data_IF_152059185439
#
_entry.id   IF_152059185439
#
_cell.length_a   1.000
_cell.length_b   1.000
_cell.length_c   1.000
_cell.angle_alpha   90.00
_cell.angle_beta   90.00
_cell.angle_gamma   90.00
#
_symmetry.space_group_name_H-M   'P 1'
#
loop_
_entity.id
_entity.type
_entity.pdbx_description
1 polymer ?
#
# COMPACT_ATOMS: atom_id res chain seq x y z
N UNK A 1 -35.88 -2.25 -42.69
CA UNK A 1 -34.77 -2.02 -42.42
C UNK A 1 -35.30 -1.21 -40.66
N UNK A 2 -35.53 -1.52 -40.08
CA UNK A 2 -36.25 -0.37 -38.65
C UNK A 2 -34.83 0.25 -38.02
N UNK A 3 -34.85 1.43 -38.12
CA UNK A 3 -34.09 2.75 -37.43
C UNK A 3 -34.81 2.62 -36.18
N UNK A 4 -33.85 2.18 -35.25
CA UNK A 4 -34.34 2.28 -33.89
C UNK A 4 -33.15 4.21 -33.37
N UNK A 5 -34.22 5.12 -33.43
CA UNK A 5 -34.12 5.98 -32.68
C UNK A 5 -33.45 5.98 -31.44
N UNK A 6 -32.74 5.78 -31.03
CA UNK A 6 -32.38 6.14 -29.64
C UNK A 6 -32.12 7.56 -29.37
N UNK A 7 -33.18 7.97 -28.82
CA UNK A 7 -33.47 9.10 -28.17
C UNK A 7 -32.75 9.63 -27.26
N UNK A 8 -32.30 11.06 -26.91
CA UNK A 8 -31.25 11.78 -26.23
C UNK A 8 -31.20 11.42 -24.91
N UNK A 9 -32.69 11.14 -24.41
CA UNK A 9 -32.87 11.05 -22.95
C UNK A 9 -32.31 10.00 -22.60
N UNK A 10 -32.09 8.84 -23.56
CA UNK A 10 -31.96 7.20 -23.00
C UNK A 10 -30.34 7.18 -23.21
N UNK A 11 -29.82 8.00 -24.47
CA UNK A 11 -28.33 8.36 -24.13
C UNK A 11 -27.74 8.78 -22.48
N UNK A 12 -28.35 10.29 -22.37
CA UNK A 12 -28.55 10.31 -20.88
C UNK A 12 -28.07 9.78 -20.07
N UNK A 13 -29.33 9.20 -19.61
CA UNK A 13 -29.91 7.51 -18.39
C UNK A 13 -28.73 6.59 -18.71
N UNK A 14 -28.28 6.52 -20.43
CA UNK A 14 -27.26 5.24 -20.43
C UNK A 14 -25.74 5.57 -19.57
N UNK A 15 -25.14 6.79 -20.10
CA UNK A 15 -24.30 7.60 -19.22
C UNK A 15 -24.60 7.77 -17.80
N UNK A 16 -25.23 7.86 -17.48
CA UNK A 16 -25.53 8.57 -16.20
C UNK A 16 -25.88 7.01 -15.42
N UNK A 17 -25.92 6.23 -15.92
CA UNK A 17 -26.24 4.81 -15.15
C UNK A 17 -24.57 4.03 -15.20
N UNK A 18 -24.04 4.39 -16.25
CA UNK A 18 -22.80 4.00 -16.25
C UNK A 18 -21.60 4.81 -15.77
N UNK A 19 -21.91 6.15 -15.58
CA UNK A 19 -21.37 7.06 -14.38
C UNK A 19 -21.32 6.36 -12.96
N UNK A 20 -22.48 6.30 -12.71
CA UNK A 20 -22.99 5.66 -11.31
C UNK A 20 -22.50 4.14 -10.86
N UNK A 21 -22.52 3.84 -11.86
CA UNK A 21 -22.34 2.14 -11.57
C UNK A 21 -20.61 2.03 -11.69
N UNK A 22 -19.72 2.92 -12.49
CA UNK A 22 -18.62 3.23 -11.78
C UNK A 22 -18.06 3.50 -10.25
N UNK A 23 -18.60 4.55 -10.41
CA UNK A 23 -18.77 5.26 -8.87
C UNK A 23 -18.52 3.71 -7.51
N UNK A 24 -19.39 3.09 -7.77
CA UNK A 24 -19.73 2.73 -6.84
C UNK A 24 -19.03 1.08 -7.01
N UNK A 25 -17.95 0.80 -8.12
CA UNK A 25 -17.19 0.02 -8.34
C UNK A 25 -16.11 -0.33 -7.26
N UNK A 26 -16.23 -2.00 -6.43
CA UNK A 26 -15.10 -2.03 -5.62
C UNK A 26 -13.41 -2.57 -6.28
N UNK A 27 -12.93 -2.12 -5.30
CA UNK A 27 -11.46 -2.12 -5.46
C UNK A 27 -11.28 -3.47 -6.46
N UNK A 28 -11.55 -4.96 -5.75
CA UNK A 28 -11.64 -6.38 -6.82
C UNK A 28 -12.20 -6.20 -7.88
N UNK A 29 -13.09 -5.45 -8.23
CA UNK A 29 -13.86 -5.16 -9.27
C UNK A 29 -13.45 -5.07 -10.44
N UNK A 30 -12.04 -3.26 -10.23
CA UNK A 30 -11.63 -2.36 -10.50
C UNK A 30 -10.26 -3.48 -11.21
N UNK A 31 -9.55 -4.10 -10.30
CA UNK A 31 -8.45 -5.03 -10.21
C UNK A 31 -8.52 -6.10 -11.33
N UNK A 32 -9.91 -6.47 -11.74
CA UNK A 32 -10.38 -7.43 -12.84
C UNK A 32 -10.46 -6.47 -14.14
N UNK A 33 -10.03 -5.47 -13.63
CA UNK A 33 -10.84 -4.36 -15.30
C UNK A 33 -9.71 -3.96 -16.01
N UNK A 34 -8.83 -3.53 -15.02
CA UNK A 34 -7.60 -2.65 -15.49
C UNK A 34 -6.72 -2.70 -14.75
N UNK A 35 -5.68 -2.39 -15.10
CA UNK A 35 -3.95 -1.91 -14.05
C UNK A 35 -4.39 -1.09 -12.67
N UNK A 36 -4.28 -1.18 -11.51
CA UNK A 36 -4.71 0.14 -10.85
C UNK A 36 -2.94 0.67 -10.19
N UNK A 37 -3.14 1.63 -10.20
CA UNK A 37 -2.02 3.03 -10.13
C UNK A 37 -2.08 3.24 -8.30
N UNK A 38 -1.00 2.65 -7.84
CA UNK A 38 -1.25 3.04 -6.60
C UNK A 38 -0.42 4.67 -6.39
N UNK A 39 -0.43 4.73 -5.10
CA UNK A 39 0.27 6.38 -4.77
C UNK A 39 2.10 5.97 -4.72
N UNK A 40 2.39 7.33 -4.20
CA UNK A 40 3.86 7.47 -3.48
C UNK A 40 4.14 7.38 -2.45
N UNK A 41 5.58 7.51 -2.15
CA UNK A 41 6.23 7.72 -0.52
C UNK A 41 5.80 8.65 -0.12
N UNK A 42 4.62 8.44 0.85
CA UNK A 42 4.49 9.13 2.04
C UNK A 42 5.04 9.72 2.72
N UNK A 43 6.52 9.09 3.45
CA UNK A 43 7.76 9.49 3.99
C UNK A 43 8.52 10.82 3.15
N UNK A 44 8.53 10.14 2.27
CA UNK A 44 9.50 11.52 1.21
C UNK A 44 8.72 12.39 1.46
N UNK A 45 7.53 12.72 0.92
CA UNK A 45 6.74 14.14 0.75
C UNK A 45 6.77 14.74 2.34
N UNK A 46 6.73 13.68 3.25
CA UNK A 46 6.48 14.39 4.60
C UNK A 46 8.08 15.16 4.90
N UNK A 47 9.22 14.63 4.33
CA UNK A 47 10.17 14.96 4.59
C UNK A 47 10.66 16.71 3.99
N UNK A 48 10.17 16.48 2.86
CA UNK A 48 9.90 17.98 2.11
C UNK A 48 9.49 18.89 2.90
N UNK A 49 8.69 18.61 3.66
CA UNK A 49 7.67 19.98 4.54
C UNK A 49 8.70 20.13 5.74
N UNK A 50 9.73 19.47 5.79
CA UNK A 50 11.01 19.65 6.53
C UNK A 50 10.35 19.88 8.32
N UNK A 51 9.76 18.98 8.55
CA UNK A 51 8.70 18.97 9.80
C UNK A 51 9.48 19.24 11.14
N UNK A 52 9.27 19.75 11.69
CA UNK A 52 10.00 20.39 13.45
C UNK A 52 9.41 19.78 14.20
N UNK A 53 10.19 19.61 15.28
CA UNK A 53 9.42 18.75 16.99
C UNK A 53 8.50 18.74 17.39
N UNK A 54 8.24 20.23 17.17
CA UNK A 54 6.71 20.97 17.44
C UNK A 54 5.70 20.74 16.70
N UNK A 55 5.84 20.40 14.97
CA UNK A 55 5.06 19.85 14.39
C UNK A 55 4.24 18.49 14.63
N UNK A 56 4.83 17.43 15.33
CA UNK A 56 4.73 16.29 16.14
C UNK A 56 3.57 15.80 17.38
N UNK A 57 3.22 15.15 17.58
CA UNK A 57 2.19 15.01 18.88
C UNK A 57 3.25 15.17 20.00
N UNK A 58 3.12 15.41 21.44
CA UNK A 58 4.08 15.43 22.15
C UNK A 58 5.56 15.91 21.95
N UNK A 59 5.27 16.49 20.95
CA UNK A 59 7.00 16.75 20.49
C UNK A 59 7.84 15.44 20.19
N UNK A 60 7.27 14.29 19.51
CA UNK A 60 7.94 13.58 19.64
C UNK A 60 8.78 13.25 18.07
N UNK A 61 9.79 13.59 18.01
CA UNK A 61 9.97 13.82 16.35
C UNK A 61 10.55 12.37 16.00
N UNK A 62 10.22 12.57 14.72
CA UNK A 62 10.23 11.24 13.87
C UNK A 62 8.67 10.74 13.56
N UNK A 63 7.90 10.83 14.41
CA UNK A 63 6.69 10.46 14.70
C UNK A 63 5.87 11.01 13.50
N UNK A 64 5.92 10.26 12.31
CA UNK A 64 5.76 10.48 11.06
C UNK A 64 3.83 10.21 11.21
N UNK A 65 3.65 9.30 11.86
CA UNK A 65 2.25 8.64 11.72
C UNK A 65 1.29 9.45 12.45
N UNK A 66 2.04 9.86 13.77
CA UNK A 66 1.50 11.37 14.68
C UNK A 66 0.75 12.16 13.95
N UNK A 67 1.26 12.62 12.46
CA UNK A 67 0.92 13.76 11.76
C UNK A 67 -0.50 14.00 11.83
N UNK A 68 -0.95 12.22 11.07
CA UNK A 68 -2.25 12.39 11.30
C UNK A 68 -3.09 13.49 12.51
N UNK A 69 -2.57 13.30 13.77
CA UNK A 69 -3.22 14.51 14.95
C UNK A 69 -2.90 15.62 14.43
N UNK A 70 -1.61 16.01 14.65
CA UNK A 70 -1.13 17.28 15.07
C UNK A 70 -1.14 18.15 13.79
N UNK A 71 -1.49 17.18 12.26
CA UNK A 71 -0.86 17.88 11.29
C UNK A 71 -1.89 17.70 10.04
N UNK A 72 -2.85 17.22 10.33
CA UNK A 72 -3.87 16.71 9.63
C UNK A 72 -4.05 16.93 8.11
N UNK A 73 -4.22 18.56 7.80
CA UNK A 73 -3.43 19.30 6.90
C UNK A 73 -2.56 18.72 5.89
N UNK A 74 -1.59 18.16 6.41
CA UNK A 74 -0.07 17.90 5.97
C UNK A 74 -0.50 16.83 4.72
N UNK A 75 -1.12 15.46 5.47
CA UNK A 75 -1.52 14.49 5.30
C UNK A 75 -2.08 14.55 3.95
N UNK A 76 -3.28 14.96 4.48
CA UNK A 76 -4.10 15.41 3.14
C UNK A 76 -3.84 16.17 2.01
N UNK A 77 -2.72 16.71 2.03
CA UNK A 77 -2.35 17.57 1.29
C UNK A 77 -1.44 16.48 -0.05
N UNK A 78 -0.67 15.71 0.80
CA UNK A 78 0.11 14.59 0.25
C UNK A 78 -0.97 13.55 -0.31
N UNK A 79 -1.70 13.01 0.22
CA UNK A 79 -2.97 12.24 -0.42
C UNK A 79 -3.49 13.20 -1.40
N UNK A 80 -3.78 14.21 -1.47
CA UNK A 80 -4.30 14.87 -2.86
C UNK A 80 -3.47 15.10 -3.77
N UNK A 81 -1.89 15.40 -3.94
CA UNK A 81 -1.43 15.26 -4.42
C UNK A 81 -1.21 14.54 -5.15
N UNK A 82 -1.12 12.90 -4.53
CA UNK A 82 -1.25 11.55 -5.31
C UNK A 82 -2.04 11.37 -6.49
N UNK A 83 -3.89 11.63 -5.79
CA UNK A 83 -5.39 11.56 -6.52
C UNK A 83 -4.82 12.68 -7.86
N UNK A 84 -4.44 13.78 -7.21
CA UNK A 84 -3.75 14.70 -8.93
C UNK A 84 -2.89 13.94 -10.06
N UNK A 85 -2.20 13.73 -9.22
CA UNK A 85 -0.89 13.02 -10.41
C UNK A 85 -1.31 11.82 -10.90
N UNK A 86 -3.34 11.26 -10.76
CA UNK A 86 -3.74 10.29 -11.28
C UNK A 86 -3.97 8.55 -10.84
N UNK A 87 -3.21 8.92 -9.21
CA UNK A 87 -3.21 7.41 -8.35
C UNK A 87 -4.63 6.98 -8.26
N UNK A 88 -5.18 5.93 -8.70
CA UNK A 88 -6.43 5.27 -8.67
C UNK A 88 -6.22 4.54 -6.71
N UNK A 89 -5.19 4.38 -6.17
CA UNK A 89 -5.40 4.02 -4.71
C UNK A 89 -4.30 5.15 -4.20
N UNK A 90 -4.58 5.63 -2.80
CA UNK A 90 -3.85 6.06 -1.55
C UNK A 90 -3.63 4.47 -0.17
N UNK A 91 -2.45 4.79 -0.30
CA UNK A 91 -1.95 4.34 1.35
C UNK A 91 -2.56 5.25 2.20
N UNK A 92 -3.19 4.78 3.74
CA UNK A 92 -3.44 5.58 4.94
C UNK A 92 -1.71 5.43 5.44
N UNK A 93 -1.80 6.75 6.52
CA UNK A 93 -0.84 7.27 6.99
C UNK A 93 -0.38 6.21 8.74
N UNK A 94 -0.34 5.44 7.89
CA UNK A 94 -0.23 3.59 9.24
C UNK A 94 0.83 2.95 9.02
N UNK A 95 1.82 3.18 8.26
CA UNK A 95 2.71 2.78 8.49
C UNK A 95 3.37 2.06 9.70
N UNK A 96 3.44 2.55 10.68
CA UNK A 96 4.00 2.25 12.25
C UNK A 96 2.35 2.29 12.87
N UNK A 97 1.30 2.30 12.84
CA UNK A 97 0.43 1.65 13.36
C UNK A 97 0.00 1.02 14.36
N UNK A 98 0.76 -0.23 14.38
CA UNK A 98 0.47 -1.67 14.96
C UNK A 98 1.02 -0.90 16.38
N UNK A 99 0.15 -1.99 17.80
CA UNK A 99 0.45 -1.20 19.28
C UNK A 99 2.28 -1.32 19.09
N UNK A 100 3.25 -1.80 18.64
CA UNK A 100 4.20 -1.91 19.27
C UNK A 100 5.12 -0.91 19.06
N UNK A 101 4.83 -0.16 17.68
CA UNK A 101 5.48 1.00 17.14
C UNK A 101 4.41 2.52 17.67
N UNK A 102 3.50 2.03 17.89
CA UNK A 102 2.40 3.39 18.61
C UNK A 102 3.20 3.69 20.56
N UNK A 103 3.23 2.37 21.13
CA UNK A 103 3.84 2.31 22.06
C UNK A 103 4.88 2.92 22.07
N UNK A 104 5.89 3.30 21.29
CA UNK A 104 7.32 4.18 21.45
C UNK A 104 6.69 5.14 21.32
N UNK A 105 5.89 5.79 21.19
CA UNK A 105 5.24 6.98 21.26
C UNK A 105 4.03 7.79 22.10
N UNK A 106 3.83 6.57 22.98
CA UNK A 106 2.48 6.53 24.16
C UNK A 106 1.50 6.24 23.55
N UNK A 107 1.19 5.73 22.33
CA UNK A 107 -0.53 6.03 21.67
C UNK A 107 -0.53 4.43 21.17
N UNK A 108 -0.21 3.11 22.06
CA UNK A 108 -0.21 2.19 21.83
C UNK A 108 -1.93 1.64 22.77
N UNK A 109 -2.12 2.24 23.20
CA UNK A 109 -3.80 1.86 23.83
C UNK A 109 -4.92 2.15 23.07
N UNK A 110 -4.04 3.38 21.85
CA UNK A 110 -5.10 3.83 21.28
C UNK A 110 -5.07 3.33 19.72
N UNK A 111 -4.61 2.47 19.53
CA UNK A 111 -4.04 1.89 18.56
C UNK A 111 -5.50 1.71 17.22
N UNK A 112 -6.54 1.19 18.03
CA UNK A 112 -7.88 1.24 17.11
C UNK A 112 -8.40 3.05 16.26
N UNK A 113 -8.32 3.19 17.35
CA UNK A 113 -8.77 4.96 16.89
C UNK A 113 -7.74 5.50 16.15
N UNK A 114 -6.57 5.51 16.43
CA UNK A 114 -5.58 5.94 15.62
C UNK A 114 -5.33 5.55 14.08
N UNK A 115 -5.85 4.09 13.80
CA UNK A 115 -5.91 3.91 12.42
C UNK A 115 -6.73 4.22 12.16
N UNK A 116 -8.55 4.27 12.73
CA UNK A 116 -9.37 4.42 12.21
C UNK A 116 -9.49 5.64 11.65
N UNK A 117 -8.73 6.83 12.20
CA UNK A 117 -8.68 8.56 12.17
C UNK A 117 -7.47 9.04 10.95
N UNK A 118 -6.53 7.58 10.90
CA UNK A 118 -6.04 7.81 9.42
C UNK A 118 -6.71 7.55 8.42
N UNK A 119 -7.67 6.34 8.59
CA UNK A 119 -8.27 5.64 7.42
C UNK A 119 -9.26 6.59 6.74
N UNK A 120 -9.73 7.23 7.91
CA UNK A 120 -11.22 8.18 7.34
C UNK A 120 -10.57 9.79 6.59
N UNK A 121 -9.31 10.25 7.31
CA UNK A 121 -8.82 11.19 6.41
C UNK A 121 -8.53 10.64 5.02
N UNK A 122 -8.10 9.55 4.72
CA UNK A 122 -7.21 9.05 3.41
C UNK A 122 -9.16 9.34 2.84
N UNK A 123 -10.19 8.64 3.46
CA UNK A 123 -11.17 8.36 2.79
C UNK A 123 -11.78 9.71 2.64
N UNK A 124 -12.02 11.04 3.13
CA UNK A 124 -12.40 12.52 3.12
C UNK A 124 -11.51 12.93 2.42
N UNK A 125 -10.42 12.67 1.98
CA UNK A 125 -9.79 12.82 0.47
C UNK A 125 -10.12 12.30 -0.52
N UNK A 126 -10.26 11.14 -0.54
CA UNK A 126 -11.01 10.36 -1.96
C UNK A 126 -12.38 10.93 -2.59
N UNK A 127 -13.22 10.90 -1.50
CA UNK A 127 -14.37 11.49 -1.53
C UNK A 127 -14.52 13.31 -2.25
N UNK A 128 -13.41 13.38 -2.38
CA UNK A 128 -13.65 14.68 -2.78
C UNK A 128 -13.00 15.05 -4.58
N UNK A 129 -12.97 13.33 -4.74
CA UNK A 129 -12.35 12.95 -5.93
C UNK A 129 -13.64 12.43 -6.92
N UNK A 130 -14.33 12.94 -7.87
CA UNK A 130 -15.44 12.23 -8.75
C UNK A 130 -14.78 12.55 -9.85
N UNK A 131 -14.00 12.03 -10.92
CA UNK A 131 -13.36 11.50 -11.91
C UNK A 131 -13.52 10.11 -12.04
N UNK A 132 -13.41 9.25 -11.18
CA UNK A 132 -13.40 7.53 -11.14
C UNK A 132 -13.22 7.49 -9.81
N UNK A 133 -13.54 5.80 -9.59
CA UNK A 133 -13.66 5.02 -7.78
C UNK A 133 -11.86 5.39 -7.70
N UNK A 134 -12.01 6.56 -6.50
CA UNK A 134 -10.74 6.20 -5.52
C UNK A 134 -10.80 4.80 -4.48
N UNK A 135 -9.84 4.49 -4.20
CA UNK A 135 -9.38 3.32 -2.74
C UNK A 135 -8.54 3.74 -2.05
N UNK A 136 -8.94 3.46 -0.83
CA UNK A 136 -8.25 3.40 0.38
C UNK A 136 -7.30 2.14 0.89
N UNK A 137 -6.67 1.99 1.07
CA UNK A 137 -5.29 1.00 0.94
C UNK A 137 -4.96 1.11 2.63
N UNK A 138 -5.48 0.22 3.46
CA UNK A 138 -4.71 0.26 5.11
C UNK A 138 -3.64 -0.52 5.29
N UNK A 139 -2.23 0.49 5.04
CA UNK A 139 -1.11 0.62 5.01
C UNK A 139 -0.61 -0.29 6.76
N UNK A 140 -0.47 -1.38 6.64
CA UNK A 140 0.40 -1.99 7.57
C UNK A 140 1.96 -2.64 7.60
N UNK A 141 2.31 -1.58 8.09
CA UNK A 141 4.78 -1.93 8.28
C UNK A 141 4.46 -2.73 9.43
N UNK A 142 5.69 -3.32 9.37
CA UNK A 142 6.28 -4.44 10.04
C UNK A 142 6.47 -3.89 11.82
N UNK A 143 6.41 -4.74 12.74
CA UNK A 143 6.30 -4.83 14.06
C UNK A 143 7.81 -4.41 14.50
N UNK A 144 9.05 -4.32 13.88
CA UNK A 144 10.22 -4.40 14.70
C UNK A 144 11.07 -5.25 15.18
N UNK A 145 9.83 -6.78 15.21
CA UNK A 145 10.75 -8.05 15.88
C UNK A 145 10.34 -8.94 14.22
N UNK A 146 11.47 -9.71 14.36
CA UNK A 146 12.00 -10.65 13.68
C UNK A 146 11.70 -12.46 14.61
N UNK A 147 10.33 -12.72 14.15
CA UNK A 147 9.88 -13.76 15.22
C UNK A 147 10.18 -15.19 14.77
N UNK A 148 10.81 -14.95 13.51
CA UNK A 148 11.80 -16.62 13.27
C UNK A 148 12.99 -16.54 13.60
N UNK A 149 13.74 -15.30 14.31
CA UNK A 149 15.42 -14.94 14.11
C UNK A 149 15.72 -15.40 15.89
N UNK A 150 16.68 -16.33 16.12
CA UNK A 150 17.13 -16.69 17.62
C UNK A 150 17.58 -15.38 18.04
N UNK A 151 17.71 -14.14 17.80
CA UNK A 151 18.34 -12.90 18.16
C UNK A 151 17.21 -12.43 19.58
N UNK A 152 18.29 -12.40 20.39
CA UNK A 152 17.46 -11.78 21.93
C UNK A 152 16.29 -11.02 22.01
N UNK A 153 17.28 -9.79 21.22
CA UNK A 153 15.99 -8.44 21.58
C UNK A 153 14.71 -8.38 20.56
N UNK A 154 15.21 -9.68 18.95
CA UNK A 154 14.31 -9.35 18.16
C UNK A 154 13.63 -10.53 17.66
N UNK A 155 13.86 -11.39 18.13
CA UNK A 155 13.27 -12.83 18.31
C UNK A 155 12.69 -13.72 19.09
N UNK A 156 12.70 -12.57 20.30
CA UNK A 156 11.89 -13.18 21.70
C UNK A 156 10.39 -12.29 21.87
N UNK A 157 9.41 -12.91 21.08
CA UNK A 157 8.61 -12.30 21.14
C UNK A 157 7.17 -13.12 20.96
N UNK A 158 6.04 -13.18 22.04
CA UNK A 158 5.22 -14.01 21.86
C UNK A 158 4.14 -13.95 20.40
N UNK A 159 3.81 -14.96 20.05
CA UNK A 159 3.28 -14.94 18.04
C UNK A 159 1.72 -14.41 18.47
N UNK A 160 1.25 -14.84 20.09
CA UNK A 160 0.35 -14.03 20.19
C UNK A 160 0.19 -12.29 20.56
N UNK A 161 1.09 -11.92 21.27
CA UNK A 161 1.50 -10.67 21.43
C UNK A 161 1.40 -9.95 19.50
N UNK A 162 1.87 -10.87 18.67
CA UNK A 162 2.33 -10.13 17.09
C UNK A 162 0.70 -10.03 16.98
N UNK A 163 0.00 -11.39 16.82
CA UNK A 163 -1.44 -11.47 16.05
C UNK A 163 -2.31 -10.08 17.03
N UNK A 164 -2.55 -10.26 18.21
CA UNK A 164 -3.24 -9.55 19.04
C UNK A 164 -2.90 -7.76 18.75
N UNK A 165 -1.62 -7.22 18.54
CA UNK A 165 -0.96 -5.79 17.85
C UNK A 165 -1.84 -5.63 16.61
N UNK A 166 -1.36 -6.42 15.72
CA UNK A 166 -1.79 -5.98 14.17
C UNK A 166 -3.50 -6.38 14.12
N UNK A 167 -4.00 -7.20 14.81
CA UNK A 167 -5.56 -7.10 15.19
C UNK A 167 -6.40 -6.13 15.39
N UNK A 168 -5.63 -5.47 16.47
CA UNK A 168 -6.15 -4.37 16.97
C UNK A 168 -6.05 -2.78 15.71
N UNK A 169 -4.88 -3.52 14.99
CA UNK A 169 -4.75 -2.32 13.66
C UNK A 169 -5.26 -2.29 12.91
N UNK A 170 -5.74 -3.46 11.67
CA UNK A 170 -6.77 -3.80 10.83
C UNK A 170 -7.88 -3.55 11.75
N UNK A 171 -8.81 -3.87 12.73
CA UNK A 171 -9.77 -3.64 13.10
C UNK A 171 -9.83 -2.26 12.90
N UNK A 172 -8.78 -1.58 13.27
CA UNK A 172 -9.00 0.25 13.35
C UNK A 172 -9.11 0.93 11.94
N UNK A 173 -8.41 0.01 11.04
CA UNK A 173 -8.81 0.75 9.80
C UNK A 173 -9.87 0.21 8.87
N UNK A 174 -10.15 -0.85 9.24
CA UNK A 174 -11.59 -1.47 8.99
C UNK A 174 -12.74 -0.82 9.20
N UNK A 175 -12.61 -0.68 10.45
CA UNK A 175 -13.85 0.70 10.86
C UNK A 175 -13.38 2.12 10.15
N UNK A 176 -12.55 2.57 9.69
CA UNK A 176 -11.98 3.74 9.20
C UNK A 176 -12.20 3.78 7.47
N UNK A 177 -12.99 2.19 7.17
CA UNK A 177 -13.58 1.88 6.15
C UNK A 177 -12.34 1.93 4.39
N UNK A 178 -11.27 1.40 4.95
CA UNK A 178 -10.62 1.29 4.06
C UNK A 178 -11.17 -0.14 3.29
N UNK A 179 -10.48 0.03 1.63
CA UNK A 179 -10.89 -0.85 0.62
C UNK A 179 -10.15 -2.15 0.39
N UNK A 180 -9.22 -2.27 1.12
CA UNK A 180 -7.80 -3.26 1.40
C UNK A 180 -7.09 -3.09 2.20
N UNK A 181 -6.80 -4.06 3.03
CA UNK A 181 -5.71 -4.27 3.75
C UNK A 181 -4.06 -4.63 3.45
N UNK A 182 -3.20 -3.85 3.22
CA UNK A 182 -1.82 -4.00 3.17
C UNK A 182 -1.05 -3.92 3.86
N UNK A 183 -0.54 -5.64 4.10
CA UNK A 183 0.78 -5.58 5.15
C UNK A 183 2.06 -5.20 3.82
N UNK A 184 3.05 -4.79 4.26
CA UNK A 184 4.07 -4.31 3.31
C UNK A 184 5.31 -4.50 4.13
N UNK A 185 6.21 -4.23 3.59
CA UNK A 185 7.90 -3.96 3.86
C UNK A 185 8.48 -5.14 4.85
N UNK A 186 7.40 -6.38 4.58
CA UNK A 186 8.09 -7.46 5.28
C UNK A 186 8.83 -8.02 5.32
N UNK A 187 9.57 -8.55 6.23
CA UNK A 187 11.02 -8.73 5.91
C UNK A 187 11.77 -10.08 6.68
N UNK A 188 10.16 -10.67 7.45
CA UNK A 188 10.18 -12.18 8.27
C UNK A 188 8.79 -12.82 7.62
N UNK A 189 8.93 -14.15 7.04
CA UNK A 189 7.60 -14.87 6.57
C UNK A 189 6.99 -15.08 7.41
N UNK A 190 6.88 -15.30 8.60
CA UNK A 190 6.23 -15.85 9.83
C UNK A 190 5.90 -14.62 10.60
N UNK A 191 6.55 -13.28 10.07
CA UNK A 191 5.40 -12.17 10.78
C UNK A 191 4.27 -12.08 9.66
N UNK A 192 4.72 -11.86 8.46
CA UNK A 192 3.78 -12.03 7.39
C UNK A 192 2.23 -13.02 7.57
N UNK A 193 2.43 -13.96 7.87
CA UNK A 193 1.35 -15.29 8.43
C UNK A 193 0.83 -14.95 9.73
N UNK A 194 1.18 -14.17 11.12
CA UNK A 194 0.39 -14.07 11.87
C UNK A 194 -0.13 -12.85 11.41
N UNK A 195 -0.24 -11.62 10.68
CA UNK A 195 -0.32 -10.51 10.24
C UNK A 195 -1.47 -11.20 9.16
N UNK A 196 -1.42 -11.73 8.74
CA UNK A 196 -2.90 -12.35 7.33
C UNK A 196 -4.01 -13.01 8.46
N UNK A 197 -3.48 -13.59 10.05
CA UNK A 197 -4.42 -14.43 10.89
C UNK A 197 -4.92 -13.07 11.82
N UNK A 198 -4.12 -12.12 11.94
CA UNK A 198 -4.70 -10.87 12.76
C UNK A 198 -5.36 -10.21 11.82
N UNK A 199 -5.79 -9.86 10.62
CA UNK A 199 -6.64 -9.74 9.52
C UNK A 199 -7.63 -10.47 9.57
N UNK A 200 -7.70 -11.56 9.33
CA UNK A 200 -8.88 -12.93 9.75
C UNK A 200 -9.62 -12.62 10.92
N UNK A 201 -8.82 -12.01 12.02
CA UNK A 201 -9.23 -12.07 13.39
C UNK A 201 -10.41 -10.73 12.94
N UNK A 202 -9.52 -9.84 12.62
CA UNK A 202 -10.26 -8.17 12.85
C UNK A 202 -11.41 -8.67 11.73
N UNK A 203 -11.38 -9.06 10.65
CA UNK A 203 -13.10 -9.20 9.59
C UNK A 203 -13.82 -9.72 10.63
N UNK A 204 -13.36 -10.60 11.17
CA UNK A 204 -14.47 -11.88 12.13
C UNK A 204 -15.25 -10.97 13.13
N UNK A 205 -14.17 -10.21 14.15
CA UNK A 205 -14.64 -9.00 15.11
C UNK A 205 -15.61 -8.09 14.72
N UNK A 206 -15.18 -7.32 13.28
CA UNK A 206 -16.02 -6.23 12.63
C UNK A 206 -17.11 -6.68 11.91
N UNK A 207 -17.11 -8.14 11.68
CA UNK A 207 -18.32 -8.29 10.39
C UNK A 207 -18.13 -7.77 9.16
N UNK A 208 -16.67 -7.42 8.79
CA UNK A 208 -16.71 -6.83 7.30
C UNK A 208 -15.48 -8.00 6.77
N UNK A 209 -16.14 -8.39 5.71
CA UNK A 209 -15.30 -8.70 4.82
C UNK A 209 -13.99 -7.75 3.96
N UNK A 210 -12.58 -7.80 4.32
CA UNK A 210 -11.81 -6.97 3.26
C UNK A 210 -10.54 -7.83 2.18
N UNK A 211 -10.74 -7.17 1.19
CA UNK A 211 -8.93 -8.04 0.44
C UNK A 211 -7.97 -7.96 1.50
N UNK A 212 -7.08 -9.02 1.58
CA UNK A 212 -5.67 -8.65 1.80
C UNK A 212 -4.92 -8.57 0.78
N UNK A 213 -4.19 -8.19 0.92
CA UNK A 213 -2.54 -7.41 0.05
C UNK A 213 -1.33 -7.91 0.77
N UNK A 214 -0.44 -8.95 0.33
CA UNK A 214 0.55 -9.44 1.33
C UNK A 214 1.80 -9.06 0.03
N UNK A 215 2.54 -7.88 0.54
CA UNK A 215 3.69 -7.33 0.53
C UNK A 215 5.14 -7.71 1.14
N UNK A 216 6.43 -8.77 0.58
CA UNK A 216 7.56 -8.40 1.34
C UNK A 216 8.39 -7.82 0.30
N UNK A 217 9.51 -7.68 1.38
CA UNK A 217 10.66 -6.89 1.14
C UNK A 217 11.74 -8.18 0.43
N UNK A 218 12.28 -7.47 -0.81
CA UNK A 218 14.13 -8.90 -1.37
C UNK A 218 15.27 -7.70 -1.37
N UNK A 219 15.87 -8.42 -0.88
CA UNK A 219 17.05 -7.84 -1.31
C UNK A 219 17.48 -7.56 -2.48
N UNK A 220 18.75 -7.18 -3.00
CA UNK A 220 19.11 -7.49 -4.24
C UNK A 220 19.01 -8.52 -4.85
N UNK A 221 19.51 -9.97 -4.04
CA UNK A 221 19.52 -11.22 -4.29
C UNK A 221 18.35 -11.92 -4.43
N UNK A 222 17.47 -11.31 -4.20
CA UNK A 222 15.73 -12.02 -4.22
C UNK A 222 15.65 -12.42 -2.75
N UNK A 223 16.35 -12.19 -1.87
CA UNK A 223 15.60 -13.20 -0.38
C UNK A 223 15.25 -11.86 0.50
N UNK A 224 14.05 -11.95 1.07
CA UNK A 224 13.91 -11.61 2.92
C UNK A 224 15.44 -11.21 3.80
N UNK A 225 14.80 -10.95 4.51
CA UNK A 225 15.91 -10.79 5.55
C UNK A 225 16.65 -12.22 6.24
N UNK A 226 15.75 -12.67 6.60
CA UNK A 226 16.23 -14.01 7.22
C UNK A 226 16.78 -14.63 6.15
N UNK A 227 16.78 -14.91 4.81
CA UNK A 227 17.11 -15.94 3.66
C UNK A 227 16.04 -16.39 3.01
N UNK A 228 14.58 -16.06 3.66
CA UNK A 228 13.40 -16.59 2.49
C UNK A 228 13.64 -15.59 1.72
N UNK A 229 13.77 -16.71 0.18
CA UNK A 229 13.22 -16.52 -1.00
C UNK A 229 11.68 -15.85 -1.52
N UNK A 230 11.62 -15.52 -3.18
CA UNK A 230 10.19 -15.37 -3.39
C UNK A 230 9.04 -16.55 -3.63
N UNK A 231 9.97 -17.90 -3.82
CA UNK A 231 9.08 -19.05 -3.58
C UNK A 231 8.59 -19.19 -3.06
N UNK A 232 9.63 -19.87 -1.61
CA UNK A 232 9.28 -20.23 -0.62
C UNK A 232 8.23 -19.13 0.26
N UNK A 233 8.31 -18.03 -0.11
CA UNK A 233 7.34 -17.14 0.44
C UNK A 233 5.85 -16.69 -0.11
N UNK A 234 5.79 -16.41 -1.24
CA UNK A 234 4.36 -17.15 -2.33
C UNK A 234 3.66 -18.31 -1.65
N UNK A 235 4.25 -19.69 -1.51
CA UNK A 235 4.23 -21.08 -1.38
C UNK A 235 3.38 -21.07 -0.06
N UNK A 236 4.25 -20.09 0.87
CA UNK A 236 3.96 -19.78 2.19
C UNK A 236 2.67 -19.34 2.59
N UNK A 237 2.29 -18.14 1.76
CA UNK A 237 1.33 -17.24 2.00
C UNK A 237 0.10 -17.67 1.32
N UNK A 238 0.25 -17.74 0.06
CA UNK A 238 -0.81 -17.94 -0.93
C UNK A 238 -2.28 -18.54 -1.10
N UNK A 239 -2.19 -19.46 -0.56
CA UNK A 239 -3.22 -20.33 -0.14
C UNK A 239 -4.25 -19.92 1.78
N UNK A 240 -3.24 -18.67 2.43
CA UNK A 240 -3.81 -18.01 3.65
C UNK A 240 -5.29 -17.37 3.68
N UNK A 241 -5.60 -17.12 2.33
CA UNK A 241 -6.97 -16.20 2.33
C UNK A 241 -6.58 -14.78 1.77
N UNK A 242 -5.20 -14.45 1.33
CA UNK A 242 -4.64 -12.90 0.89
C UNK A 242 -5.30 -13.47 -0.88
N UNK A 243 -5.80 -11.94 -1.70
CA UNK A 243 -6.25 -11.38 -2.72
C UNK A 243 -4.93 -11.17 -3.47
N UNK A 244 -4.15 -10.45 -3.21
CA UNK A 244 -3.14 -9.93 -4.05
C UNK A 244 -1.71 -10.37 -2.99
N UNK A 245 -0.79 -10.66 -4.71
CA UNK A 245 1.19 -10.77 -3.34
C UNK A 245 1.68 -9.83 -4.40
N UNK A 246 2.60 -9.53 -3.54
CA UNK A 246 3.64 -8.48 -4.06
C UNK A 246 4.92 -8.37 -3.51
N UNK A 247 5.04 -7.45 -4.18
CA UNK A 247 7.12 -6.86 -3.46
C UNK A 247 6.90 -5.27 -3.27
N UNK A 248 7.51 -4.48 -2.09
CA UNK A 248 7.79 -3.59 -2.24
C UNK A 248 8.78 -3.01 -1.14
N UNK A 249 9.60 -1.66 -1.83
CA UNK A 249 10.47 -1.21 -1.04
C UNK A 249 11.83 -2.07 -1.27
N UNK A 250 13.17 -1.88 -0.73
CA UNK A 250 14.27 -2.05 -0.79
C UNK A 250 14.95 -1.84 -1.53
N UNK A 251 14.43 -2.33 -2.98
CA UNK A 251 15.61 -2.01 -3.80
C UNK A 251 14.57 -1.66 -5.21
N UNK A 252 15.58 -1.03 -6.47
CA UNK A 252 14.64 -1.00 -7.89
C UNK A 252 13.78 -2.24 -8.09
N UNK A 253 13.36 -1.04 -9.50
CA UNK A 253 12.58 -2.33 -10.28
C UNK A 253 13.05 -3.31 -10.97
N UNK A 254 14.67 -2.72 -11.20
CA UNK A 254 15.45 -4.51 -12.02
C UNK A 254 15.94 -5.11 -10.87
N UNK A 255 16.33 -4.55 -9.63
CA UNK A 255 16.33 -6.09 -9.09
C UNK A 255 15.45 -6.74 -8.83
N UNK A 256 13.86 -6.16 -8.69
CA UNK A 256 12.76 -6.93 -8.51
C UNK A 256 12.53 -7.94 -9.48
N UNK A 257 13.44 -7.64 -10.81
CA UNK A 257 12.81 -8.38 -12.50
C UNK A 257 12.91 -10.07 -11.91
N UNK A 258 13.86 -10.51 -11.81
CA UNK A 258 13.91 -12.28 -11.48
C UNK A 258 13.02 -13.00 -10.35
N UNK A 259 12.63 -11.77 -9.24
CA UNK A 259 11.02 -12.32 -8.63
C UNK A 259 9.99 -12.05 -9.66
N UNK A 260 9.67 -10.89 -10.55
CA UNK A 260 8.13 -10.70 -10.39
C UNK A 260 8.07 -12.04 -11.79
N UNK A 261 9.23 -11.71 -12.84
CA UNK A 261 9.14 -13.06 -13.70
C UNK A 261 8.74 -14.76 -13.20
N UNK A 262 9.26 -14.84 -11.97
CA UNK A 262 8.76 -16.26 -11.50
C UNK A 262 7.27 -16.15 -10.81
N UNK A 263 6.19 -15.16 -10.48
CA UNK A 263 5.59 -14.97 -9.71
C UNK A 263 4.59 -14.58 -10.92
N UNK A 264 5.20 -13.84 -12.25
CA UNK A 264 4.03 -14.20 -13.19
C UNK A 264 3.84 -15.25 -13.80
N UNK A 265 4.68 -16.44 -13.37
CA UNK A 265 4.28 -17.62 -13.97
C UNK A 265 3.71 -18.98 -13.44
N UNK A 266 3.21 -18.14 -12.02
CA UNK A 266 2.15 -19.01 -10.84
C UNK A 266 0.54 -18.71 -11.32
N UNK A 267 -0.06 -17.39 -11.54
CA UNK A 267 -0.92 -17.28 -12.23
C UNK A 267 -2.67 -17.11 -11.18
N UNK A 268 -1.75 -17.64 -9.93
CA UNK A 268 -2.96 -17.99 -9.07
C UNK A 268 -3.59 -16.48 -8.81
N UNK A 269 -2.93 -15.55 -8.37
CA UNK A 269 -2.79 -14.27 -7.66
C UNK A 269 -2.63 -13.31 -8.57
N UNK A 270 -3.35 -11.82 -8.39
CA UNK A 270 -2.86 -10.68 -8.72
C UNK A 270 -1.36 -10.29 -8.03
N UNK A 271 -0.44 -9.69 -9.06
CA UNK A 271 0.93 -9.19 -8.48
C UNK A 271 0.97 -7.76 -8.88
N UNK A 272 0.97 -7.09 -7.33
CA UNK A 272 1.37 -5.77 -6.92
C UNK A 272 3.21 -5.63 -6.96
N UNK A 273 3.52 -4.71 -7.35
CA UNK A 273 4.85 -4.43 -7.74
C UNK A 273 4.93 -2.65 -7.45
N UNK A 274 5.79 -2.41 -6.26
CA UNK A 274 5.97 -1.00 -5.68
C UNK A 274 7.44 -0.82 -4.96
N UNK A 275 8.32 -0.98 -6.29
CA UNK A 275 9.34 -0.61 -6.08
C UNK A 275 9.80 1.06 -5.29
N UNK A 276 11.30 0.99 -5.18
CA UNK A 276 11.83 2.66 -5.17
C UNK A 276 11.78 3.26 -5.60
N UNK A 277 12.36 4.51 -5.85
CA UNK A 277 13.36 5.24 -7.36
C UNK A 277 14.51 4.73 -7.55
N UNK A 278 14.65 3.69 -7.96
CA UNK A 278 15.82 2.91 -8.04
C UNK A 278 16.32 2.52 -6.91
N UNK A 279 17.61 2.15 -6.51
CA UNK A 279 18.80 1.63 -5.20
C UNK A 279 18.58 2.69 -4.35
N UNK A 280 18.40 2.65 -3.07
CA UNK A 280 19.24 3.86 -2.26
C UNK A 280 21.22 3.75 -2.31
N UNK A 281 21.16 5.26 -2.22
CA UNK A 281 22.46 5.56 -2.28
C UNK A 281 22.73 6.24 -0.73
N UNK A 282 23.43 5.88 0.15
CA UNK A 282 24.34 6.67 1.34
C UNK A 282 25.00 8.18 0.87
N UNK A 283 24.50 9.45 0.96
CA UNK A 283 24.66 10.44 1.11
C UNK A 283 24.51 11.65 2.26
N UNK A 284 25.99 11.36 2.72
CA UNK A 284 25.99 11.94 3.99
C UNK A 284 24.88 11.66 5.40
N UNK A 285 24.85 10.33 5.06
CA UNK A 285 24.21 9.30 6.42
C UNK A 285 22.56 9.06 5.96
N UNK A 286 22.15 9.90 5.32
CA UNK A 286 20.89 9.56 4.37
C UNK A 286 20.46 8.85 3.29
N UNK A 287 19.82 8.05 3.22
CA UNK A 287 18.81 7.49 1.85
C UNK A 287 18.75 8.58 0.41
N UNK A 288 19.30 8.14 -0.31
CA UNK A 288 18.99 9.21 -1.61
C UNK A 288 18.49 8.50 -2.54
N UNK A 289 17.27 8.86 -3.47
CA UNK A 289 16.67 8.07 -4.32
C UNK A 289 17.01 9.18 -5.94
N UNK A 290 17.69 7.85 -6.89
CA UNK A 290 18.37 8.45 -8.11
C UNK A 290 17.30 8.26 -9.59
N UNK A 291 16.78 7.29 -8.92
CA UNK A 291 15.79 7.21 -10.54
C UNK A 291 14.59 8.17 -11.02
N UNK A 292 15.08 8.94 -11.91
CA UNK A 292 13.96 10.25 -12.44
C UNK A 292 12.67 9.46 -12.75
N UNK A 293 11.52 10.07 -12.98
CA UNK A 293 9.97 9.88 -13.21
C UNK A 293 10.06 8.84 -14.14
N UNK A 294 10.47 9.43 -15.40
CA UNK A 294 10.60 8.86 -16.82
C UNK A 294 10.94 7.39 -16.72
N UNK A 295 12.35 7.56 -15.66
CA UNK A 295 13.07 6.33 -15.72
C UNK A 295 11.78 4.89 -14.74
N UNK A 296 11.81 5.30 -14.22
CA UNK A 296 11.03 4.37 -13.44
C UNK A 296 9.52 3.52 -14.24
N UNK A 297 8.75 4.56 -15.13
CA UNK A 297 7.93 4.72 -15.70
C UNK A 297 7.79 3.92 -16.81
N UNK A 298 9.02 4.31 -17.75
CA UNK A 298 9.51 3.25 -18.71
C UNK A 298 9.58 2.09 -18.20
N UNK A 299 10.26 1.67 -16.92
CA UNK A 299 10.95 0.52 -16.12
C UNK A 299 9.25 -0.55 -16.06
N UNK A 300 8.11 0.18 -15.06
CA UNK A 300 7.17 -0.79 -15.14
C UNK A 300 5.96 -0.40 -16.24
N UNK A 301 6.54 0.42 -16.84
CA UNK A 301 5.42 0.13 -17.92
C UNK A 301 5.70 -1.32 -18.96
N UNK A 302 6.99 -1.81 -19.22
CA UNK A 302 7.53 -2.57 -19.95
C UNK A 302 7.08 -3.85 -19.27
N UNK A 303 6.99 -3.77 -17.80
CA UNK A 303 6.17 -4.83 -16.59
C UNK A 303 5.01 -4.80 -17.09
N UNK A 304 3.84 -4.26 -16.78
CA UNK A 304 2.63 -4.37 -17.17
C UNK A 304 2.57 -4.83 -18.78
N UNK A 305 3.35 -4.61 -19.33
CA UNK A 305 3.40 -5.04 -20.90
C UNK A 305 3.88 -6.45 -21.13
N UNK A 306 4.62 -6.88 -20.35
CA UNK A 306 5.17 -8.30 -20.74
C UNK A 306 4.69 -9.05 -19.68
N UNK A 307 4.33 -8.81 -18.60
CA UNK A 307 3.42 -9.71 -17.00
C UNK A 307 2.08 -9.40 -16.63
N UNK A 308 0.95 -10.01 -17.69
CA UNK A 308 0.01 -9.99 -17.55
C UNK A 308 -0.74 -9.92 -16.56
N UNK A 309 0.17 -10.87 -15.18
CA UNK A 309 -0.63 -10.93 -13.97
C UNK A 309 0.04 -9.47 -13.24
N UNK A 310 0.46 -8.48 -13.41
CA UNK A 310 1.04 -7.50 -12.55
C UNK A 310 -0.54 -6.54 -12.67
N UNK A 311 -1.41 -6.92 -12.16
CA UNK A 311 -2.61 -5.73 -11.61
C UNK A 311 -2.56 -4.49 -10.82
N UNK A 312 -1.54 -3.95 -10.28
CA UNK A 312 -0.44 -3.05 -9.37
C UNK A 312 0.84 -2.87 -9.71
N UNK A 313 0.56 -1.62 -9.82
CA UNK A 313 1.96 -0.57 -9.84
C UNK A 313 2.01 0.31 -9.09
N UNK A 314 2.97 0.94 -8.24
CA UNK A 314 2.94 2.88 -7.13
C UNK A 314 4.78 2.43 -7.28
N UNK A 315 5.03 3.46 -6.38
CA UNK A 315 6.40 3.80 -5.89
C UNK A 315 6.15 3.71 -4.56
N UNK A 316 7.52 3.19 -4.01
CA UNK A 316 7.61 3.47 -2.60
C UNK A 316 8.96 4.39 -2.23
N UNK A 317 9.99 4.03 -1.35
CA UNK A 317 10.70 5.26 -1.05
C UNK A 317 11.27 6.23 -2.70
N UNK A 318 11.43 7.54 -1.91
CA UNK A 318 12.25 8.18 -2.89
C UNK A 318 11.02 8.80 -4.01
N UNK A 319 9.64 8.11 -4.28
CA UNK A 319 8.94 8.57 -5.84
C UNK A 319 8.35 9.31 -5.05
N UNK A 320 7.33 10.36 -5.95
CA UNK A 320 6.67 11.64 -5.82
C UNK A 320 5.75 11.84 -6.63
N UNK A 321 4.64 12.46 -6.56
CA UNK A 321 4.04 13.11 -7.56
C UNK A 321 3.85 12.78 -8.71
N UNK A 322 5.07 13.27 -8.89
CA UNK A 322 5.73 13.84 -10.89
C UNK A 322 6.35 11.96 -11.46
N UNK A 323 6.49 11.22 -10.34
CA UNK A 323 6.30 10.06 -10.51
C UNK A 323 5.11 9.11 -10.96
N UNK A 324 4.27 9.16 -10.19
CA UNK A 324 3.06 8.93 -10.40
C UNK A 324 2.18 9.51 -11.79
N UNK A 325 2.45 10.61 -12.22
CA UNK A 325 2.04 11.04 -13.08
C UNK A 325 2.32 10.50 -14.37
N UNK A 326 3.93 10.04 -14.29
CA UNK A 326 4.59 9.54 -15.39
C UNK A 326 4.08 8.45 -15.53
N UNK A 327 3.77 7.38 -15.03
CA UNK A 327 2.80 5.84 -14.64
C UNK A 327 2.09 6.44 -15.08
N UNK A 328 0.66 7.02 -14.70
CA UNK A 328 -0.57 7.36 -15.25
C UNK A 328 -0.64 7.44 -16.77
N UNK A 329 0.06 8.18 -16.92
CA UNK A 329 0.48 8.68 -18.79
C UNK A 329 0.96 7.82 -19.22
N UNK A 330 1.57 6.44 -18.52
CA UNK A 330 2.12 5.14 -19.33
C UNK A 330 0.92 3.93 -19.67
N UNK A 331 0.01 4.19 -18.02
CA UNK A 331 -1.28 2.81 -18.22
C UNK A 331 -2.70 3.47 -18.93
N UNK A 332 -2.63 4.59 -19.16
CA UNK A 332 -3.63 5.36 -20.32
C UNK A 332 -3.05 5.28 -21.90
N UNK A 333 -2.11 4.57 -22.05
CA UNK A 333 -1.56 4.70 -23.47
C UNK A 333 -1.64 3.02 -23.77
N UNK A 334 -1.90 1.70 -22.05
CA UNK A 334 -2.25 0.31 -22.68
C UNK A 334 -3.57 0.34 -22.13
#
# INVERSE_FOLDING_TARGET
MLFFHINDTMIYKLRFQLFYNNMNESFLEALKKRVLLFDGAMGTEIQKLDPQPQDFPNNKDGFNDGLILSRPEWIKQIHKSYLKAGADCIETNTFGGNKFKLDEYGYGDQTIEFNKRAAELAREVCDEFHDKPHFVIGSMGPSGFLPSSNDPDLGQISLDEIINAFALQAEGLILGKVDALLIETSQDILEVKLVIEACHIAMNKTQKEIPIIANITLDQYGKMLLGTNVQSAYTTVSDMGINIFGLNCSTGPDEMTPSIIWLNEQQDLPILVVPNAGMPLNEGGKAVYKMAPDQLSKRLGEFILKYRNIKIIGGCCGTTPEHIAELREIIDKH
#
